data_IF_928996227894
#
_entry.id   IF_928996227894
#
_cell.length_a   1.000
_cell.length_b   1.000
_cell.length_c   1.000
_cell.angle_alpha   90.00
_cell.angle_beta   90.00
_cell.angle_gamma   90.00
#
_symmetry.space_group_name_H-M   'P 1'
#
loop_
_entity.id
_entity.type
_entity.pdbx_description
1 polymer ?
#
# COMPACT_ATOMS: atom_id res chain seq x y z
N UNK A 1 -7.09 14.63 25.90
CA UNK A 1 -7.11 13.81 25.84
C UNK A 1 -7.20 13.02 24.62
N UNK A 2 -6.20 12.06 24.25
CA UNK A 2 -6.35 11.27 22.51
C UNK A 2 -8.09 11.56 22.63
N UNK A 3 -8.70 11.57 21.39
CA UNK A 3 -9.80 11.05 21.21
C UNK A 3 -9.86 9.74 21.13
N UNK A 4 -10.89 8.84 21.71
CA UNK A 4 -10.91 6.99 21.39
C UNK A 4 -10.87 6.40 20.40
N UNK A 5 -10.32 5.57 19.66
CA UNK A 5 -10.61 5.49 18.16
C UNK A 5 -11.75 5.02 17.57
N UNK A 6 -12.41 5.35 16.84
CA UNK A 6 -13.85 5.09 16.53
C UNK A 6 -14.05 4.11 15.25
N UNK A 7 -14.94 3.28 15.11
CA UNK A 7 -15.39 2.42 13.52
C UNK A 7 -15.13 3.03 12.72
N UNK A 8 -15.46 4.09 12.82
CA UNK A 8 -15.43 4.71 11.72
C UNK A 8 -13.61 5.31 10.89
N UNK A 9 -12.91 5.13 12.11
CA UNK A 9 -11.63 5.36 11.77
C UNK A 9 -10.78 4.00 11.27
N UNK A 10 -11.56 2.96 11.81
CA UNK A 10 -11.07 1.34 11.13
C UNK A 10 -11.48 1.59 9.71
N UNK A 11 -13.08 1.77 9.56
CA UNK A 11 -13.54 1.45 8.24
C UNK A 11 -12.90 2.43 7.23
N UNK A 12 -12.36 4.04 7.79
CA UNK A 12 -11.76 4.77 6.61
C UNK A 12 -10.08 4.26 5.94
N UNK A 13 -9.40 3.45 7.17
CA UNK A 13 -8.22 2.96 6.96
C UNK A 13 -8.61 1.57 5.73
N UNK A 14 -9.57 0.59 6.38
CA UNK A 14 -9.57 -0.37 5.47
C UNK A 14 -10.27 0.00 3.94
N UNK A 15 -10.98 1.16 3.98
CA UNK A 15 -11.17 1.92 2.43
C UNK A 15 -10.41 2.41 1.90
N UNK A 16 -8.98 3.17 2.14
CA UNK A 16 -7.93 3.04 1.90
C UNK A 16 -6.83 1.98 1.26
N UNK A 17 -6.86 1.01 2.30
CA UNK A 17 -6.22 0.23 1.62
C UNK A 17 -6.64 -0.85 0.47
N UNK A 18 -8.25 -0.77 0.46
CA UNK A 18 -8.92 -1.38 -0.77
C UNK A 18 -8.44 -0.48 -1.75
N UNK A 19 -8.40 0.62 -1.98
CA UNK A 19 -8.45 2.08 -2.59
C UNK A 19 -6.97 1.93 -2.99
N UNK A 20 -6.03 1.53 -2.69
CA UNK A 20 -4.58 1.03 -2.65
C UNK A 20 -4.58 -0.31 -3.72
N UNK A 21 -5.42 -1.15 -3.77
CA UNK A 21 -5.01 -2.38 -4.23
C UNK A 21 -5.79 -2.16 -5.70
N UNK A 22 -7.52 -1.65 -5.68
CA UNK A 22 -7.85 -1.26 -7.06
C UNK A 22 -7.26 -0.15 -7.66
N UNK A 23 -7.15 0.83 -7.35
CA UNK A 23 -6.26 1.77 -7.86
C UNK A 23 -5.39 1.57 -8.93
N UNK A 24 -4.35 0.72 -7.79
CA UNK A 24 -3.03 0.14 -8.57
C UNK A 24 -3.34 -0.79 -9.51
N UNK A 25 -4.37 -1.56 -9.43
CA UNK A 25 -4.29 -2.70 -10.44
C UNK A 25 -5.03 -2.19 -11.60
N UNK A 26 -6.16 -0.93 -11.29
CA UNK A 26 -6.54 -0.38 -12.59
C UNK A 26 -6.07 0.82 -13.26
N UNK A 27 -4.82 1.02 -12.61
CA UNK A 27 -3.78 2.14 -13.46
C UNK A 27 -4.29 3.35 -12.99
N UNK A 28 -4.95 3.56 -12.26
CA UNK A 28 -5.73 4.87 -11.58
C UNK A 28 -4.55 5.96 -10.47
N UNK A 29 -3.40 6.36 -11.41
CA UNK A 29 -2.32 6.86 -11.21
C UNK A 29 -2.53 7.97 -10.07
N UNK A 30 -2.97 9.01 -10.34
CA UNK A 30 -3.15 10.08 -9.80
C UNK A 30 -4.27 9.80 -8.62
N UNK A 31 -5.20 8.80 -9.12
CA UNK A 31 -6.34 9.04 -7.57
C UNK A 31 -5.58 7.99 -6.33
N UNK A 32 -4.54 6.88 -7.10
CA UNK A 32 -3.86 6.17 -6.46
C UNK A 32 -2.83 7.26 -5.51
N UNK A 33 -1.99 8.09 -6.15
CA UNK A 33 -1.29 9.07 -5.33
C UNK A 33 -1.64 9.51 -4.41
N UNK A 34 -3.01 10.07 -4.32
CA UNK A 34 -3.74 10.61 -2.78
C UNK A 34 -3.80 10.29 -1.78
N UNK A 35 -3.68 8.57 -1.75
CA UNK A 35 -4.00 7.89 -0.40
C UNK A 35 -2.51 8.03 0.36
N UNK A 36 -1.80 8.61 0.15
CA UNK A 36 -0.36 8.64 0.42
C UNK A 36 -0.04 9.52 0.86
N UNK A 37 0.10 10.43 1.91
CA UNK A 37 1.14 11.21 2.41
C UNK A 37 2.17 11.53 1.35
N UNK A 38 1.98 13.53 1.68
CA UNK A 38 4.15 13.68 0.27
C UNK A 38 4.81 13.07 0.55
N UNK A 39 5.17 13.30 2.26
CA UNK A 39 6.25 12.59 3.09
C UNK A 39 6.53 11.14 3.31
N UNK A 40 5.44 9.75 2.10
CA UNK A 40 5.41 8.49 2.50
C UNK A 40 6.58 8.03 2.60
N UNK A 41 6.85 7.34 3.58
CA UNK A 41 8.14 6.53 3.77
C UNK A 41 8.21 4.94 2.72
N UNK A 42 8.31 4.34 1.68
CA UNK A 42 8.03 3.10 1.14
C UNK A 42 9.10 2.50 1.41
N UNK A 43 9.30 1.18 1.80
CA UNK A 43 10.41 0.30 1.57
C UNK A 43 10.27 -0.80 1.36
N UNK A 44 10.58 -1.15 -0.17
CA UNK A 44 10.21 -2.38 -0.55
C UNK A 44 11.77 -3.10 -0.84
N UNK A 45 13.14 -3.14 0.11
CA UNK A 45 14.20 -3.37 -0.73
C UNK A 45 14.72 -4.74 0.09
N UNK A 46 13.56 -5.18 0.93
CA UNK A 46 13.53 -6.97 1.56
C UNK A 46 12.39 -7.70 0.50
N UNK A 47 12.41 -7.32 -0.66
CA UNK A 47 11.24 -7.48 -1.88
C UNK A 47 12.05 -7.20 -3.19
N UNK A 48 13.36 -6.79 -3.01
CA UNK A 48 13.79 -6.65 -4.70
C UNK A 48 13.86 -5.25 -4.72
N UNK A 49 13.16 -4.55 -4.52
CA UNK A 49 13.13 -2.58 -4.99
C UNK A 49 13.87 -2.10 -4.11
N UNK A 50 13.44 -0.64 -3.86
CA UNK A 50 14.30 0.23 -3.09
C UNK A 50 13.32 0.75 -2.20
N UNK A 51 14.35 1.89 -1.04
CA UNK A 51 13.71 3.19 -0.65
C UNK A 51 13.00 4.19 -0.70
N UNK A 52 12.19 4.21 -0.82
CA UNK A 52 11.87 5.67 -1.03
C UNK A 52 10.90 7.08 0.07
N UNK A 53 11.40 8.02 -0.29
CA UNK A 53 10.98 8.94 0.80
C UNK A 53 9.95 10.09 1.02
N UNK A 54 9.36 9.98 -0.38
CA UNK A 54 8.38 10.77 -0.96
C UNK A 54 7.29 10.04 -1.89
N UNK A 55 6.29 10.39 -2.24
CA UNK A 55 5.35 10.21 -2.64
C UNK A 55 5.81 10.03 -4.26
N UNK A 56 6.23 11.23 -4.73
CA UNK A 56 6.01 11.08 -6.11
C UNK A 56 7.40 10.38 -6.66
N UNK A 57 8.24 10.33 -5.51
CA UNK A 57 9.22 9.09 -6.35
C UNK A 57 9.06 7.87 -5.97
N UNK A 58 7.85 7.37 -5.57
CA UNK A 58 7.89 6.17 -5.39
C UNK A 58 6.62 6.12 -6.50
N UNK A 59 5.33 6.74 -6.79
CA UNK A 59 4.24 6.48 -7.44
C UNK A 59 4.40 6.64 -8.84
N UNK A 60 5.33 7.88 -9.58
CA UNK A 60 5.73 7.83 -11.08
C UNK A 60 6.62 6.83 -11.35
N UNK A 61 8.07 6.41 -10.41
CA UNK A 61 8.09 5.52 -11.21
C UNK A 61 7.94 3.85 -11.43
N UNK A 62 6.88 3.91 -10.04
CA UNK A 62 6.16 2.57 -10.71
C UNK A 62 5.01 2.43 -11.07
N UNK A 63 4.43 4.02 -11.57
CA UNK A 63 3.60 4.09 -12.47
C UNK A 63 4.12 3.64 -14.21
N UNK A 64 5.26 3.59 -13.79
CA UNK A 64 5.89 3.73 -15.55
C UNK A 64 6.37 2.33 -15.72
N UNK A 65 6.62 1.84 -14.44
CA UNK A 65 7.44 -0.24 -14.43
C UNK A 65 6.06 -0.49 -14.49
N UNK A 66 4.66 -0.64 -14.14
CA UNK A 66 3.95 -1.23 -14.32
C UNK A 66 2.96 -1.03 -15.58
N UNK A 67 2.96 0.07 -16.72
CA UNK A 67 2.30 0.27 -17.38
C UNK A 67 2.15 -0.61 -18.42
N UNK A 68 2.25 -1.66 -18.63
CA UNK A 68 1.65 -3.37 -18.97
C UNK A 68 1.87 -4.16 -18.61
N UNK A 69 1.99 -4.34 -17.39
CA UNK A 69 2.17 -5.49 -16.45
C UNK A 69 0.83 -5.44 -15.73
N UNK A 70 0.00 -6.21 -16.05
CA UNK A 70 -1.58 -7.17 -15.36
C UNK A 70 -1.43 -7.23 -13.74
N UNK A 71 -1.67 -6.57 -12.97
CA UNK A 71 -1.53 -6.40 -11.53
C UNK A 71 -2.71 -6.92 -10.88
N UNK A 72 -2.88 -7.76 -9.29
CA UNK A 72 -3.72 -7.87 -9.14
C UNK A 72 -2.88 -8.02 -7.50
N UNK A 73 -3.73 -7.42 -6.47
CA UNK A 73 -3.22 -7.01 -5.00
C UNK A 73 -4.65 -7.25 -4.44
N UNK A 74 -4.10 -7.91 -3.33
CA UNK A 74 -5.14 -9.10 -2.44
C UNK A 74 -4.76 -8.83 -0.78
N UNK A 75 -5.12 -8.44 -0.25
CA UNK A 75 -5.00 -8.25 1.49
C UNK A 75 -6.44 -8.57 1.93
N UNK A 76 -6.05 -9.41 3.22
CA UNK A 76 -6.68 -10.15 4.23
C UNK A 76 -7.46 -9.62 5.40
N UNK A 77 -7.05 -10.46 6.66
CA UNK A 77 -7.83 -9.40 7.96
C UNK A 77 -6.65 -8.36 8.26
N UNK A 78 -7.10 -7.79 8.61
CA UNK A 78 -6.11 -6.56 8.88
C UNK A 78 -5.82 -6.90 10.44
N UNK A 79 -4.67 -6.13 11.41
CA UNK A 79 -4.02 -5.93 12.70
C UNK A 79 -3.92 -4.43 12.87
N UNK A 80 -5.16 -3.93 13.63
CA UNK A 80 -4.78 -2.18 13.52
C UNK A 80 -5.05 -1.67 14.72
N UNK A 81 -4.02 -1.12 14.96
CA UNK A 81 -4.07 -0.36 16.38
C UNK A 81 -3.87 0.75 15.95
N UNK A 82 -4.58 2.09 16.55
CA UNK A 82 -5.06 3.71 16.12
C UNK A 82 -4.93 4.45 17.42
N UNK A 83 -3.91 5.08 17.34
CA UNK A 83 -3.67 5.99 18.83
C UNK A 83 -3.51 7.70 18.28
N UNK A 84 -4.63 8.65 18.15
CA UNK A 84 -5.37 9.46 17.98
C UNK A 84 -5.33 9.85 16.60
N UNK A 85 -4.11 10.61 15.73
CA UNK A 85 -4.31 10.71 14.87
C UNK A 85 -3.23 10.07 13.71
N UNK A 86 -2.58 8.84 14.60
CA UNK A 86 -1.89 8.02 13.46
C UNK A 86 -1.89 6.79 13.81
N UNK A 87 -2.22 5.47 12.87
CA UNK A 87 -2.31 4.40 13.08
C UNK A 87 -1.55 3.29 12.71
N UNK A 88 -0.94 2.09 12.98
CA UNK A 88 -0.46 0.95 13.05
C UNK A 88 -1.09 -0.31 12.06
N UNK A 89 -0.77 -0.89 11.35
CA UNK A 89 -1.52 -1.73 10.48
C UNK A 89 -0.62 -2.72 9.69
N UNK A 90 -0.68 -3.81 10.20
CA UNK A 90 -0.40 -4.99 9.41
C UNK A 90 -1.84 -5.51 8.74
N UNK A 91 -1.17 -6.36 7.26
CA UNK A 91 -1.85 -6.60 6.29
C UNK A 91 -1.07 -8.00 5.65
N UNK A 92 -1.59 -8.97 5.91
CA UNK A 92 -1.20 -10.67 5.38
C UNK A 92 -2.24 -9.92 3.34
N UNK A 93 -0.87 -10.38 2.62
CA UNK A 93 -1.02 -10.09 1.41
C UNK A 93 -0.79 -10.92 0.40
N UNK A 94 -1.45 -10.76 -0.78
CA UNK A 94 -1.25 -12.21 -2.00
C UNK A 94 -0.41 -10.65 -3.20
N UNK A 95 0.20 -10.64 -3.94
CA UNK A 95 0.33 -9.94 -4.88
C UNK A 95 0.13 -10.90 -6.58
N UNK A 96 -0.18 -10.94 -7.62
CA UNK A 96 0.21 -11.50 -8.85
C UNK A 96 0.47 -10.56 -9.84
N UNK A 97 1.58 -10.42 -10.73
CA UNK A 97 2.03 -9.61 -11.76
C UNK A 97 2.29 -10.81 -12.89
N UNK A 98 1.52 -10.00 -14.33
CA UNK A 98 1.77 -10.75 -15.34
C UNK A 98 2.02 -10.06 -16.50
N UNK A 99 3.19 -10.24 -16.84
CA UNK A 99 3.96 -9.60 -17.86
C UNK A 99 3.70 -9.45 -19.69
N UNK A 100 3.60 -8.84 -20.69
CA UNK A 100 3.17 -9.37 -21.68
C UNK A 100 4.07 -9.80 -22.68
N UNK A 101 5.56 -10.79 -22.24
CA UNK A 101 5.83 -11.79 -22.59
C UNK A 101 5.48 -13.36 -21.94
N UNK A 102 4.47 -12.95 -20.98
CA UNK A 102 4.26 -14.54 -20.01
C UNK A 102 5.01 -14.95 -19.17
N UNK A 103 5.78 -13.85 -18.65
CA UNK A 103 6.16 -14.03 -17.01
C UNK A 103 5.30 -13.89 -16.02
N UNK A 104 5.67 -14.64 -15.04
CA UNK A 104 4.59 -14.08 -14.48
C UNK A 104 5.33 -14.04 -12.81
N UNK A 105 4.68 -13.39 -12.18
CA UNK A 105 5.12 -14.04 -10.17
C UNK A 105 3.87 -13.73 -9.11
N UNK A 106 4.23 -14.70 -8.36
CA UNK A 106 2.65 -14.51 -7.20
C UNK A 106 3.54 -14.75 -6.13
N UNK A 107 3.77 -13.12 -5.03
CA UNK A 107 4.42 -12.88 -4.09
C UNK A 107 3.27 -13.20 -3.08
N UNK A 108 3.58 -13.91 -1.59
CA UNK A 108 3.24 -13.73 -0.63
C UNK A 108 3.76 -13.30 0.57
N UNK A 109 2.73 -12.51 1.55
CA UNK A 109 4.00 -11.95 2.59
C UNK A 109 2.90 -10.75 3.46
N UNK A 110 3.51 -9.88 3.84
CA UNK A 110 3.08 -8.83 4.43
C UNK A 110 3.02 -7.15 3.98
N UNK A 111 2.16 -6.21 4.10
CA UNK A 111 2.63 -4.91 4.43
C UNK A 111 2.61 -4.41 6.04
N UNK A 112 3.89 -3.82 6.14
CA UNK A 112 3.41 -3.29 7.47
C UNK A 112 3.47 -1.71 7.17
N UNK A 113 2.36 -1.08 7.44
CA UNK A 113 2.35 0.19 7.26
C UNK A 113 1.79 1.63 8.67
N UNK A 114 2.26 2.40 8.92
CA UNK A 114 1.72 3.41 9.19
C UNK A 114 0.97 4.67 8.32
N UNK A 115 -0.50 4.70 9.37
CA UNK A 115 -1.50 5.79 8.63
C UNK A 115 -1.48 7.03 9.23
N UNK A 116 -1.46 8.17 8.83
CA UNK A 116 -1.60 9.65 9.39
C UNK A 116 -3.20 10.25 8.78
N UNK A 117 -3.69 10.46 10.11
CA UNK A 117 -4.84 11.58 9.59
C UNK A 117 -4.81 12.71 8.89
N UNK A 118 -4.98 13.52 8.24
CA UNK A 118 -4.98 14.75 7.53
C UNK A 118 -6.46 15.28 7.51
N UNK A 119 -6.02 16.71 7.21
CA UNK A 119 -7.55 17.17 6.59
C UNK A 119 -8.12 16.77 5.47
N UNK A 120 -7.67 15.79 4.93
CA UNK A 120 -8.30 14.70 3.86
C UNK A 120 -9.11 13.90 3.92
N UNK A 121 -8.66 13.14 5.37
CA UNK A 121 -8.85 11.62 5.81
C UNK A 121 -7.61 10.81 5.86
N UNK A 122 -7.71 9.74 6.54
CA UNK A 122 -6.53 8.66 6.67
C UNK A 122 -5.74 8.60 5.30
N UNK A 123 -4.39 8.49 5.65
CA UNK A 123 -3.19 8.26 4.34
C UNK A 123 -2.39 7.59 4.94
N UNK A 124 -1.77 6.34 3.94
CA UNK A 124 -0.29 6.14 4.28
C UNK A 124 0.86 6.61 4.41
N UNK A 125 1.28 6.82 5.52
CA UNK A 125 3.12 7.71 5.77
C UNK A 125 3.52 6.44 5.83
N UNK A 126 3.36 5.85 5.70
CA UNK A 126 5.35 4.53 5.90
C UNK A 126 4.04 2.98 5.30
N UNK A 127 5.46 2.48 4.03
CA UNK A 127 4.54 1.23 4.33
C UNK A 127 6.04 0.13 3.53
N UNK A 128 5.90 -0.81 4.27
CA UNK A 128 6.96 -1.98 4.16
C UNK A 128 6.91 -2.88 3.78
N UNK A 129 7.05 -3.36 2.87
CA UNK A 129 6.97 -4.64 1.91
C UNK A 129 7.47 -5.80 2.56
N UNK A 130 7.62 -6.79 3.12
CA UNK A 130 7.97 -8.25 2.95
C UNK A 130 7.86 -9.39 2.46
N UNK A 131 8.40 -10.15 1.83
CA UNK A 131 7.66 -11.29 0.93
C UNK A 131 8.42 -12.52 1.60
N UNK A 132 7.57 -13.41 1.98
CA UNK A 132 7.94 -14.78 2.48
C UNK A 132 8.10 -15.73 1.28
N UNK A 133 7.29 -15.67 0.08
CA UNK A 133 7.03 -16.44 -1.02
C UNK A 133 7.23 -15.72 -1.89
N UNK A 134 7.42 -16.29 -3.28
CA UNK A 134 7.65 -15.59 -4.68
C UNK A 134 7.86 -16.82 -5.07
N UNK A 135 6.90 -17.07 -6.48
CA UNK A 135 6.50 -17.97 -7.43
C UNK A 135 6.39 -17.18 -8.31
N UNK A 136 7.21 -18.07 -9.51
CA UNK A 136 6.73 -17.88 -10.45
C UNK A 136 5.47 -18.42 -11.73
#
# INVERSE_FOLDING_TARGET
MASQPQFADWLEICNVKADYCRLLDTKQWHDWSQIFTEDVVVDVTSSGGELTNTRDDFVWPLSELLAEVKTCHQVHAPQITIDGDTAKVIWAMQDRLLWPDGNTMTGFGHYHEEYRRTGQGWKIAKLTLTRLIVEA
#
